data_IF_997168491140
#
_entry.id   IF_997168491140
#
_cell.length_a   1.000
_cell.length_b   1.000
_cell.length_c   1.000
_cell.angle_alpha   90.00
_cell.angle_beta   90.00
_cell.angle_gamma   90.00
#
_symmetry.space_group_name_H-M   'P 1'
#
loop_
_entity.id
_entity.type
_entity.pdbx_description
1 polymer ?
#
# COMPACT_ATOMS: atom_id res chain seq x y z
N UNK A 1 -0.75 -34.71 23.33
CA UNK A 1 -0.75 -34.46 22.48
C UNK A 1 -1.60 -32.92 22.05
N UNK A 2 -2.96 -32.73 22.89
CA UNK A 2 -4.26 -32.16 22.58
C UNK A 2 -3.71 -30.60 23.25
N UNK A 3 -2.84 -30.79 24.46
CA UNK A 3 -1.86 -30.14 25.57
C UNK A 3 -1.16 -29.04 25.03
N UNK A 4 -0.28 -29.98 23.62
CA UNK A 4 0.80 -29.57 23.15
C UNK A 4 0.31 -28.41 21.80
N UNK A 5 -0.82 -28.82 21.44
CA UNK A 5 -1.26 -28.46 20.42
C UNK A 5 -1.96 -26.88 20.95
N UNK A 6 -3.16 -26.94 22.26
CA UNK A 6 -3.34 -25.62 22.64
C UNK A 6 -2.35 -24.70 23.45
N UNK A 7 -0.70 -25.38 23.42
CA UNK A 7 0.08 -24.33 23.80
C UNK A 7 0.69 -23.77 22.43
N UNK A 8 0.65 -24.37 21.54
CA UNK A 8 1.04 -24.21 20.27
C UNK A 8 0.47 -22.93 19.85
N UNK A 9 -1.13 -23.28 19.82
CA UNK A 9 -2.23 -22.48 19.45
C UNK A 9 -2.02 -20.61 19.94
N UNK A 10 -2.37 -21.38 21.48
CA UNK A 10 -1.69 -19.48 22.02
C UNK A 10 -0.82 -19.16 22.16
N UNK A 11 0.65 -19.66 21.76
CA UNK A 11 1.95 -19.00 21.19
C UNK A 11 1.61 -17.89 20.18
N UNK A 12 0.99 -18.52 18.78
CA UNK A 12 0.75 -17.88 17.98
C UNK A 12 -0.45 -17.27 17.75
N UNK A 13 -1.21 -17.16 18.27
CA UNK A 13 -2.36 -16.18 19.29
C UNK A 13 -1.53 -14.91 19.91
N UNK A 14 -0.59 -15.21 20.81
CA UNK A 14 0.31 -14.05 20.92
C UNK A 14 1.45 -13.29 20.09
N UNK A 15 1.93 -14.25 19.31
CA UNK A 15 2.77 -13.41 18.29
C UNK A 15 1.99 -12.53 17.30
N UNK A 16 1.02 -13.00 16.93
CA UNK A 16 -0.01 -12.07 15.93
C UNK A 16 -0.08 -10.83 16.70
N UNK A 17 -1.07 -10.84 18.50
CA UNK A 17 -0.94 -9.66 19.28
C UNK A 17 0.20 -8.81 18.69
N UNK A 18 1.17 -9.28 19.05
CA UNK A 18 2.69 -8.50 19.26
C UNK A 18 2.55 -7.71 17.62
N UNK A 19 2.29 -8.39 16.66
CA UNK A 19 2.94 -7.61 15.31
C UNK A 19 2.05 -6.27 15.19
N UNK A 20 0.79 -6.37 15.52
CA UNK A 20 -0.11 -5.37 15.50
C UNK A 20 -0.05 -4.49 16.32
N UNK A 21 0.96 -4.30 17.09
CA UNK A 21 1.64 -2.68 18.09
C UNK A 21 1.92 -1.86 17.70
N UNK A 22 2.72 -2.52 16.61
CA UNK A 22 3.37 -1.27 15.51
C UNK A 22 2.59 -0.05 14.63
N UNK A 23 1.38 -0.59 14.47
CA UNK A 23 0.66 0.48 14.13
C UNK A 23 -0.02 1.74 14.68
N UNK A 24 0.71 3.08 14.42
CA UNK A 24 0.92 4.25 15.52
C UNK A 24 -0.19 5.03 14.05
N UNK A 25 -0.53 6.35 14.82
CA UNK A 25 -1.40 7.45 14.31
C UNK A 25 -0.62 8.35 14.29
N UNK A 26 -0.53 8.80 12.51
CA UNK A 26 0.60 10.21 12.34
C UNK A 26 -0.74 11.39 12.71
N UNK A 27 -0.02 12.12 13.32
CA UNK A 27 -0.55 13.41 13.56
C UNK A 27 -0.65 14.29 12.40
N UNK A 28 -2.55 14.58 12.43
CA UNK A 28 -2.55 15.64 11.37
C UNK A 28 -1.52 16.54 10.49
N UNK A 29 -0.58 17.56 11.18
CA UNK A 29 -0.01 18.12 10.94
C UNK A 29 1.26 17.45 10.46
N UNK A 30 2.01 16.07 10.73
CA UNK A 30 3.05 15.88 9.96
C UNK A 30 2.81 15.26 8.76
N UNK A 31 1.22 15.08 8.56
CA UNK A 31 0.91 14.31 7.35
C UNK A 31 1.42 14.97 6.12
N UNK A 32 2.07 16.18 6.03
CA UNK A 32 2.58 17.31 5.15
C UNK A 32 3.67 16.91 4.65
N UNK A 33 4.63 15.91 5.73
CA UNK A 33 5.98 15.52 5.17
C UNK A 33 6.13 13.91 5.31
N UNK A 34 4.79 13.19 4.88
CA UNK A 34 4.84 12.35 4.38
C UNK A 34 3.57 12.55 3.22
N UNK A 35 2.60 13.39 3.09
CA UNK A 35 2.22 13.66 1.18
C UNK A 35 3.14 14.29 0.21
N UNK A 36 4.17 13.77 -0.34
CA UNK A 36 4.93 13.66 -1.25
C UNK A 36 3.81 14.10 -2.68
N UNK A 37 4.44 15.11 -3.62
CA UNK A 37 3.89 15.07 -4.57
C UNK A 37 3.78 14.09 -5.87
N UNK A 38 4.81 12.70 -5.68
CA UNK A 38 4.98 11.58 -5.98
C UNK A 38 4.00 10.37 -5.70
N UNK A 39 3.73 10.86 -4.42
CA UNK A 39 2.37 9.81 -4.30
C UNK A 39 1.42 9.90 -4.63
N UNK A 40 0.98 11.16 -5.41
CA UNK A 40 0.05 11.59 -6.37
C UNK A 40 -0.28 10.07 -7.60
N UNK A 41 -1.33 9.51 -7.23
CA UNK A 41 -1.41 8.38 -8.42
C UNK A 41 -1.93 9.16 -9.62
N UNK A 42 -1.27 10.18 -10.23
CA UNK A 42 -1.33 10.92 -11.48
C UNK A 42 -0.04 10.68 -12.16
N UNK A 43 -0.11 10.73 -13.59
CA UNK A 43 1.22 11.24 -14.18
C UNK A 43 1.55 12.35 -14.21
N UNK A 44 2.71 12.58 -13.82
CA UNK A 44 3.28 14.03 -13.95
C UNK A 44 3.10 14.28 -15.59
N UNK A 45 3.48 15.74 -16.35
CA UNK A 45 2.83 16.05 -17.27
C UNK A 45 4.22 15.90 -18.40
N UNK A 46 5.25 15.12 -17.83
CA UNK A 46 6.25 14.64 -18.65
C UNK A 46 6.87 13.40 -18.46
N UNK A 47 6.16 12.42 -17.55
CA UNK A 47 6.21 11.49 -17.75
C UNK A 47 4.39 10.66 -18.08
N UNK A 48 3.87 11.48 -19.59
CA UNK A 48 2.66 11.43 -20.33
C UNK A 48 3.24 10.49 -21.77
N UNK A 49 4.41 10.73 -21.93
CA UNK A 49 5.31 10.17 -23.13
C UNK A 49 5.38 9.16 -22.88
N UNK A 50 5.96 8.63 -21.70
CA UNK A 50 6.34 7.59 -21.17
C UNK A 50 5.44 6.44 -20.71
N UNK A 51 4.57 6.91 -19.97
CA UNK A 51 3.07 5.82 -19.84
C UNK A 51 2.50 5.66 -21.22
N UNK A 52 2.28 6.59 -22.10
CA UNK A 52 1.85 6.47 -23.48
C UNK A 52 2.70 5.16 -24.64
N UNK A 53 4.13 5.21 -23.69
CA UNK A 53 4.78 4.00 -24.96
C UNK A 53 4.37 2.74 -23.99
N UNK A 54 4.70 2.63 -23.04
CA UNK A 54 4.26 0.95 -22.38
C UNK A 54 2.32 1.16 -22.51
N UNK A 55 1.75 1.74 -22.25
CA UNK A 55 0.33 1.48 -22.78
C UNK A 55 0.21 0.83 -23.83
N UNK A 56 0.62 1.78 -25.15
CA UNK A 56 0.81 1.30 -26.50
C UNK A 56 1.46 -0.10 -26.63
N UNK A 57 2.71 -0.58 -26.04
CA UNK A 57 3.37 -1.64 -26.73
C UNK A 57 3.42 -2.58 -25.79
N UNK A 58 2.93 -2.42 -24.49
CA UNK A 58 3.19 -3.44 -23.48
C UNK A 58 1.71 -3.16 -22.79
N UNK A 59 0.92 -2.77 -23.05
CA UNK A 59 -0.35 -2.94 -22.26
C UNK A 59 -0.49 -2.44 -21.02
N UNK A 60 0.70 -2.14 -20.57
CA UNK A 60 0.72 -0.92 -19.34
C UNK A 60 -0.75 -0.64 -18.66
N UNK A 61 -1.69 -0.72 -17.94
CA UNK A 61 -2.54 -0.02 -17.84
C UNK A 61 -2.70 -0.11 -15.96
N UNK A 62 -2.89 0.79 -14.95
CA UNK A 62 -2.66 1.03 -13.78
C UNK A 62 -2.06 2.25 -12.64
N UNK A 63 -2.17 2.21 -11.67
CA UNK A 63 -1.63 3.29 -10.79
C UNK A 63 -2.21 4.86 -11.45
N UNK A 64 -2.85 5.35 -12.08
CA UNK A 64 -3.36 6.56 -12.20
C UNK A 64 -4.09 7.10 -11.86
N UNK A 65 -4.65 6.58 -10.61
CA UNK A 65 -6.23 7.17 -9.61
C UNK A 65 -7.15 6.91 -10.19
N UNK A 66 -7.14 6.61 -11.92
CA UNK A 66 -8.77 7.24 -12.69
C UNK A 66 -9.69 5.63 -12.21
N UNK A 67 -10.85 5.84 -12.62
CA UNK A 67 -11.75 4.77 -12.34
C UNK A 67 -11.13 3.69 -13.54
N UNK A 68 -10.51 3.65 -14.40
CA UNK A 68 -9.75 2.46 -15.51
C UNK A 68 -8.50 1.99 -14.88
N UNK A 69 -8.14 2.34 -13.88
CA UNK A 69 -6.51 2.39 -13.67
C UNK A 69 -6.13 2.46 -12.14
N UNK A 70 -7.41 1.93 -11.39
CA UNK A 70 -7.12 2.19 -10.01
C UNK A 70 -6.18 0.88 -9.31
N UNK A 71 -4.25 0.96 -9.01
CA UNK A 71 -4.17 0.19 -7.89
C UNK A 71 -5.12 0.66 -6.38
N UNK A 72 -4.36 -0.21 -5.59
CA UNK A 72 -5.37 -0.55 -4.47
C UNK A 72 -5.95 0.78 -3.66
N UNK A 73 -5.01 2.70 -4.56
CA UNK A 73 -5.40 3.97 -4.35
C UNK A 73 -5.36 3.93 -2.24
N UNK A 74 -4.28 3.91 -1.81
CA UNK A 74 -4.31 3.92 -0.47
C UNK A 74 -4.01 5.11 -0.12
N UNK A 75 -4.64 5.97 -0.07
CA UNK A 75 -4.34 7.16 0.76
C UNK A 75 -5.18 7.58 2.39
#
# INVERSE_FOLDING_TARGET
MKTHLRSLFACTCLLIVGLLSSCETVKPYQKTYLNEEEMQLSARKVQTFEMNFESYREGASGATGGKMGGGCGCN
#
